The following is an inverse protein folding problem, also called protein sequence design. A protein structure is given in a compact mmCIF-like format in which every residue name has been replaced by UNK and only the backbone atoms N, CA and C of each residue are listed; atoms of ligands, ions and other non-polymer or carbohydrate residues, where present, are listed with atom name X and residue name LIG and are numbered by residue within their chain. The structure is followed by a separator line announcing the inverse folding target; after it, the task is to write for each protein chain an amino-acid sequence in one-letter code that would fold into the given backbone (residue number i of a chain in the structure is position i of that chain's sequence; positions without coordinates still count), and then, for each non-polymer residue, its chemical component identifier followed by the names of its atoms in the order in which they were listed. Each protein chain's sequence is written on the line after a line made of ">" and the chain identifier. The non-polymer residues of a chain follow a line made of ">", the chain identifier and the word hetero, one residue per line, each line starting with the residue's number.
data_IF_249110134120
#
_entry.id   IF_249110134120
#
_cell.length_a   1.000
_cell.length_b   1.000
_cell.length_c   1.000
_cell.angle_alpha   90.00
_cell.angle_beta   90.00
_cell.angle_gamma   90.00
#
_symmetry.space_group_name_H-M   'P 1'
#
loop_
_entity.id
_entity.type
_entity.pdbx_description
1 polymer ?
#
# COMPACT_ATOMS: atom_id res chain seq x y z
N UNK A 1 3.37 -9.57 -13.63
CA UNK A 1 4.19 -8.85 -12.51
C UNK A 1 4.25 -9.26 -11.46
N UNK A 2 5.15 -8.76 -10.47
CA UNK A 2 5.54 -9.29 -9.64
C UNK A 2 5.60 -8.67 -8.37
N UNK A 3 4.53 -8.89 -6.83
CA UNK A 3 4.48 -8.11 -5.67
C UNK A 3 5.12 -8.44 -4.57
N UNK A 4 6.12 -8.23 -3.95
CA UNK A 4 6.54 -8.54 -2.81
C UNK A 4 5.75 -7.70 -1.63
N UNK A 5 5.60 -8.95 -0.40
CA UNK A 5 4.97 -8.09 0.37
C UNK A 5 6.31 -7.48 1.43
N UNK A 6 6.61 -6.15 1.67
CA UNK A 6 7.87 -5.98 2.44
C UNK A 6 6.91 -5.54 3.91
N UNK A 7 6.17 -4.68 4.17
CA UNK A 7 5.24 -5.20 5.30
C UNK A 7 3.84 -4.81 5.21
N UNK A 8 3.08 -5.49 6.36
CA UNK A 8 1.72 -6.04 6.65
C UNK A 8 1.07 -6.08 7.60
N UNK A 9 1.79 -5.58 8.90
CA UNK A 9 0.90 -5.17 9.97
C UNK A 9 0.18 -3.87 10.01
N UNK A 10 -1.12 -4.30 10.18
CA UNK A 10 -1.70 -2.53 10.46
C UNK A 10 -1.87 -2.10 11.62
N UNK A 11 -2.13 -0.44 11.62
CA UNK A 11 -1.88 0.52 12.90
C UNK A 11 -0.90 0.87 13.14
N UNK A 12 0.12 -0.36 13.48
CA UNK A 12 1.59 -0.35 13.92
C UNK A 12 2.39 -1.37 13.61
N UNK A 13 3.62 -1.33 13.91
CA UNK A 13 4.52 -2.60 13.55
C UNK A 13 4.18 -3.43 14.27
N UNK A 14 4.15 -5.35 14.00
CA UNK A 14 4.39 -5.87 14.74
C UNK A 14 5.81 -6.59 15.09
N UNK A 15 6.28 -7.17 16.34
CA UNK A 15 7.45 -8.11 16.20
C UNK A 15 7.68 -9.07 15.10
N UNK A 16 6.95 -9.18 14.12
CA UNK A 16 7.26 -10.00 12.75
C UNK A 16 7.15 -9.52 11.57
N UNK A 17 6.57 -7.94 11.56
CA UNK A 17 6.48 -7.19 10.52
C UNK A 17 6.56 -5.78 10.55
N UNK A 18 6.73 -4.95 9.56
CA UNK A 18 6.55 -3.64 9.42
C UNK A 18 5.17 -3.19 9.42
N UNK A 19 4.77 -2.13 8.92
CA UNK A 19 3.44 -1.44 8.84
C UNK A 19 3.49 -1.80 7.07
N UNK A 20 2.18 -1.24 6.49
CA UNK A 20 1.85 -1.48 5.00
C UNK A 20 2.83 -1.50 4.05
N UNK A 21 3.79 -2.20 3.31
CA UNK A 21 4.66 -1.35 2.71
C UNK A 21 4.74 -3.20 1.12
N UNK A 22 4.59 -2.20 -0.04
CA UNK A 22 4.47 -3.76 -0.93
C UNK A 22 4.80 -3.36 -1.89
N UNK A 23 6.19 -3.62 -2.54
CA UNK A 23 6.45 -3.49 -4.01
C UNK A 23 6.62 -4.36 -4.63
N UNK A 24 5.78 -3.81 -6.00
CA UNK A 24 5.56 -3.83 -6.95
C UNK A 24 6.65 -4.04 -8.30
N UNK A 25 6.98 -5.02 -9.05
CA UNK A 25 7.79 -5.34 -9.63
C UNK A 25 7.49 -5.62 -11.83
N UNK A 26 7.89 -4.87 -12.41
CA UNK A 26 7.82 -5.76 -14.24
C UNK A 26 8.83 -4.61 -14.62
N UNK A 27 9.17 -5.03 -15.99
CA UNK A 27 10.34 -4.90 -16.58
C UNK A 27 11.64 -4.41 -16.27
N UNK A 28 11.83 -4.71 -14.96
CA UNK A 28 13.32 -3.83 -14.38
C UNK A 28 12.68 -2.66 -13.54
N UNK A 29 11.25 -1.89 -13.55
CA UNK A 29 10.81 -1.00 -12.69
C UNK A 29 10.42 -1.49 -11.58
N UNK A 30 10.16 -0.66 -10.46
CA UNK A 30 10.05 -0.85 -8.96
C UNK A 30 9.02 0.20 -8.46
N UNK A 31 8.23 -0.18 -8.27
CA UNK A 31 6.78 0.56 -7.88
C UNK A 31 6.62 0.41 -6.31
N UNK A 32 6.96 1.14 -5.09
CA UNK A 32 6.25 0.90 -3.90
C UNK A 32 5.26 1.34 -3.40
N UNK A 33 3.93 0.63 -2.80
CA UNK A 33 2.70 0.86 -2.31
C UNK A 33 3.14 1.10 -0.86
N UNK A 34 2.70 2.56 -0.26
CA UNK A 34 3.54 2.60 0.88
C UNK A 34 4.70 2.88 1.66
N UNK A 35 4.49 3.38 2.68
CA UNK A 35 6.01 3.20 3.09
C UNK A 35 5.86 3.60 5.06
N UNK A 36 5.11 2.37 5.50
CA UNK A 36 4.99 2.57 6.79
C UNK A 36 5.61 2.29 7.76
N UNK A 37 5.55 2.46 9.32
CA UNK A 37 6.43 2.46 10.12
C UNK A 37 7.53 0.76 10.01
N UNK A 38 8.99 1.12 9.73
CA UNK A 38 9.57 -0.03 10.06
C UNK A 38 10.08 -1.06 8.39
N UNK A 39 9.23 0.05 7.50
CA UNK A 39 9.38 -0.63 6.05
C UNK A 39 10.74 -0.11 5.46
N UNK A 40 11.66 0.75 5.67
CA UNK A 40 12.38 1.10 5.30
C UNK A 40 13.47 0.06 5.64
N UNK A 41 13.89 -0.53 6.45
CA UNK A 41 14.55 -1.38 7.12
C UNK A 41 14.67 -2.50 6.49
N UNK A 42 12.92 -3.32 6.34
CA UNK A 42 12.56 -4.54 5.91
C UNK A 42 12.73 -4.29 4.27
N UNK A 43 12.56 -3.33 3.72
CA UNK A 43 12.72 -2.92 2.17
C UNK A 43 14.26 -3.60 1.65
N UNK A 44 15.28 -3.08 2.19
CA UNK A 44 16.99 -3.40 2.37
C UNK A 44 16.99 -4.72 1.96
N UNK A 45 15.81 -5.94 1.82
CA UNK A 45 16.02 -6.89 2.11
C UNK A 45 15.66 -7.52 0.60
N UNK A 46 15.13 -6.43 -0.11
CA UNK A 46 14.62 -6.90 -1.37
C UNK A 46 14.99 -6.10 -2.24
N UNK A 47 15.46 -5.09 -2.12
CA UNK A 47 16.17 -3.83 -2.80
C UNK A 47 17.10 -3.34 -2.62
N UNK A 48 17.84 -2.12 -3.64
CA UNK A 48 18.69 -1.12 -3.15
C UNK A 48 17.73 -0.24 -2.60
N UNK A 49 18.74 0.91 -1.81
CA UNK A 49 17.68 1.71 -1.13
C UNK A 49 17.94 3.11 -2.33
N UNK A 50 18.29 2.90 -3.70
CA UNK A 50 18.36 3.98 -4.51
C UNK A 50 17.56 3.33 -6.08
N UNK A 51 17.30 1.75 -6.09
CA UNK A 51 16.63 1.04 -6.39
C UNK A 51 15.34 1.54 -7.14
N UNK A 52 14.45 1.81 -6.08
CA UNK A 52 12.92 2.48 -6.43
C UNK A 52 12.47 3.66 -7.30
N UNK A 53 12.08 3.42 -8.59
CA UNK A 53 11.91 4.14 -9.30
C UNK A 53 10.49 5.59 -9.12
N UNK A 54 9.26 4.89 -8.45
CA UNK A 54 7.92 5.48 -7.79
C UNK A 54 7.89 4.92 -6.61
N UNK A 55 7.27 5.26 -5.62
CA UNK A 55 6.43 5.60 -4.72
C UNK A 55 4.89 6.00 -4.75
N UNK A 56 4.17 5.12 -4.40
CA UNK A 56 2.37 5.46 -4.25
C UNK A 56 2.28 5.18 -2.58
N UNK A 57 1.65 6.65 -2.25
CA UNK A 57 1.22 6.37 -0.94
C UNK A 57 -0.29 6.58 -1.20
N UNK A 58 -1.24 5.57 -0.56
CA UNK A 58 -2.73 5.50 -0.38
C UNK A 58 -3.28 6.54 0.44
N UNK A 59 -2.92 6.87 1.57
CA UNK A 59 -3.11 7.80 2.62
C UNK A 59 -1.55 8.01 3.23
N UNK A 60 -2.38 9.15 4.39
CA UNK A 60 -1.03 9.81 5.07
C UNK A 60 -1.22 9.13 6.71
N UNK A 61 -1.41 8.60 7.26
CA UNK A 61 -1.42 7.91 8.15
C UNK A 61 -0.04 7.23 8.51
N UNK A 62 0.18 7.85 9.63
CA UNK A 62 1.65 7.05 10.15
C UNK A 62 2.48 5.24 9.21
N UNK A 63 1.44 4.38 10.00
CA UNK A 63 1.98 2.88 8.92
C UNK A 63 1.65 3.41 7.82
N UNK A 64 1.72 3.97 7.03
CA UNK A 64 1.13 4.00 5.75
C UNK A 64 2.45 4.99 4.90
N UNK A 65 3.11 6.18 5.70
CA UNK A 65 3.97 6.76 5.38
C UNK A 65 5.17 7.64 5.86
N UNK A 66 5.13 6.81 7.18
CA UNK A 66 6.31 7.45 7.84
C UNK A 66 7.68 7.26 7.80
N UNK A 67 8.02 6.51 7.15
CA UNK A 67 8.58 5.84 6.97
C UNK A 67 9.62 6.88 5.54
N UNK A 68 8.93 7.20 4.65
CA UNK A 68 9.25 8.39 4.29
C UNK A 68 10.47 9.26 4.89
N UNK A 69 9.88 9.60 6.10
CA UNK A 69 11.20 10.64 6.95
C UNK A 69 12.40 10.11 7.30
N UNK A 70 12.83 8.89 7.40
CA UNK A 70 14.18 7.97 7.35
C UNK A 70 14.40 8.01 5.77
N UNK A 71 13.27 8.30 4.77
CA UNK A 71 14.20 7.79 3.21
C UNK A 71 14.51 8.89 2.59
N UNK A 72 13.67 10.23 3.22
CA UNK A 72 14.60 11.10 2.78
C UNK A 72 15.71 11.69 3.20
N UNK A 73 16.18 11.11 4.81
CA UNK A 73 17.64 11.09 4.82
C UNK A 73 18.40 10.09 4.01
N UNK A 74 17.77 9.27 3.60
CA UNK A 74 19.11 8.22 2.95
C UNK A 74 19.34 9.44 1.75
N UNK A 75 18.03 9.85 0.67
CA UNK A 75 18.23 10.38 -0.11
C UNK A 75 19.17 11.75 -0.40
N UNK A 76 18.67 12.61 0.98
CA UNK A 76 19.04 13.91 0.76
C UNK A 76 20.62 14.00 1.09
N UNK A 77 21.13 12.94 2.56
CA UNK A 77 22.74 12.66 2.71
C UNK A 77 22.94 11.20 1.94
N UNK A 78 22.56 11.25 0.73
CA UNK A 78 23.64 9.91 0.21
C UNK A 78 25.30 9.53 0.66
N UNK A 79 25.49 8.08 0.80
CA UNK A 79 26.51 7.90 1.30
C UNK A 79 27.86 7.79 -0.05
N UNK A 80 28.96 8.96 0.13
CA UNK A 80 29.61 8.55 -0.99
C UNK A 80 29.23 8.95 -2.46
N UNK A 81 28.13 9.92 -2.56
CA UNK A 81 28.52 10.81 -3.72
C UNK A 81 26.83 11.57 -3.88
N UNK A 82 26.81 11.70 -4.92
CA UNK A 82 25.59 13.06 -5.87
C UNK A 82 24.70 12.64 -5.14
N UNK A 83 23.94 13.63 -5.04
CA UNK A 83 22.28 13.14 -4.98
C UNK A 83 21.55 12.40 -6.10
N UNK A 84 20.68 11.66 -5.78
CA UNK A 84 20.22 10.75 -6.78
C UNK A 84 19.35 11.99 -7.78
N UNK A 85 18.76 11.81 -8.48
CA UNK A 85 17.83 12.27 -9.12
C UNK A 85 16.38 12.22 -7.97
N UNK A 86 15.21 13.07 -8.38
CA UNK A 86 13.82 13.20 -7.11
C UNK A 86 13.29 11.72 -8.18
N UNK A 87 13.03 11.23 -7.02
CA UNK A 87 11.88 10.10 -7.10
C UNK A 87 10.26 10.38 -7.43
N UNK A 88 9.31 10.11 -8.06
CA UNK A 88 8.17 10.65 -8.25
C UNK A 88 7.22 9.53 -7.05
N UNK A 89 6.88 10.72 -6.34
CA UNK A 89 5.77 10.28 -5.23
C UNK A 89 4.25 10.44 -5.37
N UNK A 90 3.42 9.66 -5.66
CA UNK A 90 2.05 9.55 -5.94
C UNK A 90 1.17 9.86 -4.62
N UNK A 91 0.51 10.59 -3.86
CA UNK A 91 -0.25 10.49 -2.77
C UNK A 91 -1.18 11.04 -3.08
N UNK A 92 -2.33 11.28 -1.60
CA UNK A 92 -3.30 12.88 -1.17
C UNK A 92 -2.23 13.81 -1.28
N UNK A 93 -3.55 14.48 -1.45
CA UNK A 93 -3.72 16.37 -1.25
C UNK A 93 -2.77 16.60 -0.05
N UNK A 94 -1.74 17.29 -0.05
CA UNK A 94 -1.15 17.74 1.58
C UNK A 94 0.08 16.55 1.59
N UNK A 95 0.25 15.40 1.10
CA UNK A 95 1.49 14.57 1.11
C UNK A 95 2.76 15.63 1.62
N UNK A 96 3.36 16.56 0.82
CA UNK A 96 4.72 16.58 0.92
C UNK A 96 4.46 17.78 2.16
N UNK A 97 3.44 18.53 2.43
CA UNK A 97 3.11 19.38 4.13
C UNK A 97 3.16 18.51 5.20
N UNK A 98 2.53 16.95 5.22
CA UNK A 98 2.20 15.83 6.19
C UNK A 98 4.16 15.70 6.51
N UNK A 99 4.69 14.99 5.21
CA UNK A 99 6.14 14.49 5.73
C UNK A 99 6.79 15.91 6.17
N UNK A 100 6.74 17.28 5.55
CA UNK A 100 7.78 18.39 5.94
C UNK A 100 7.53 18.49 7.42
N UNK A 101 6.07 18.33 7.77
CA UNK A 101 5.68 18.76 8.96
C UNK A 101 6.38 17.10 10.44
N UNK A 102 6.32 15.89 9.66
CA UNK A 102 6.19 14.80 10.66
C UNK A 102 8.42 14.96 10.47
N UNK A 103 8.87 15.35 9.45
CA UNK A 103 9.82 15.22 9.68
C UNK A 103 11.13 16.24 10.46
N UNK A 104 10.01 17.71 10.33
CA UNK A 104 9.97 19.02 10.79
C UNK A 104 11.43 19.95 10.81
N UNK A 105 12.53 18.94 11.20
CA UNK A 105 13.75 20.02 11.35
C UNK A 105 14.44 19.21 9.71
N UNK A 106 14.00 19.82 9.13
CA UNK A 106 14.45 20.10 7.51
C UNK A 106 15.48 21.40 6.77
N UNK A 107 16.48 20.99 6.36
CA UNK A 107 17.17 22.19 6.15
C UNK A 107 16.89 23.36 5.50
N UNK A 108 15.34 23.42 4.82
CA UNK A 108 14.55 24.08 3.83
C UNK A 108 13.40 24.13 3.86
N UNK A 109 12.58 24.76 3.76
CA UNK A 109 10.99 24.21 3.55
C UNK A 109 10.85 23.82 2.03
N UNK A 110 12.01 23.64 1.31
CA UNK A 110 11.28 22.80 0.42
C UNK A 110 12.38 21.85 -0.09
N UNK A 111 13.56 21.63 1.12
CA UNK A 111 14.17 20.36 1.33
C UNK A 111 13.37 18.92 0.67
N UNK A 112 11.91 18.84 1.50
CA UNK A 112 11.70 17.26 0.64
C UNK A 112 11.04 17.50 -0.85
N UNK A 113 10.99 18.36 -1.06
CA UNK A 113 10.69 18.77 -2.69
C UNK A 113 12.27 18.31 -4.12
N UNK A 114 13.35 18.37 -2.84
CA UNK A 114 14.70 18.52 -4.06
C UNK A 114 14.73 17.31 -3.68
N UNK A 115 13.99 15.93 -2.88
CA UNK A 115 13.79 14.38 -3.55
C UNK A 115 12.95 13.85 -4.02
N UNK A 116 12.00 14.24 -3.40
CA UNK A 116 10.76 13.63 -3.64
C UNK A 116 10.20 14.79 -4.34
N UNK A 117 9.56 14.07 -6.22
CA UNK A 117 8.43 14.79 -6.88
C UNK A 117 7.09 14.21 -6.73
N UNK A 118 6.47 15.45 -5.86
CA UNK A 118 4.96 15.14 -5.45
C UNK A 118 3.76 15.22 -6.47
N UNK A 119 3.24 13.86 -6.75
CA UNK A 119 1.96 14.18 -8.01
C UNK A 119 0.78 13.89 -6.58
N UNK A 120 -0.18 14.70 -6.80
CA UNK A 120 -1.71 14.72 -5.91
C UNK A 120 -2.24 13.63 -6.96
N UNK A 121 -2.42 12.78 -6.30
CA UNK A 121 -3.85 11.56 -6.58
C UNK A 121 -5.04 12.30 -6.97
N UNK A 122 -5.51 12.07 -8.25
CA UNK A 122 -6.74 12.19 -8.41
C UNK A 122 -7.89 10.28 -8.93
N UNK A 123 -9.18 10.38 -8.66
CA UNK A 123 -9.52 9.35 -9.33
C UNK A 123 -9.68 9.36 -10.99
N UNK A 124 -9.07 7.82 -11.24
CA UNK A 124 -9.18 7.92 -13.01
C UNK A 124 -7.76 7.29 -13.22
N UNK A 125 -7.61 7.19 -14.87
CA UNK A 125 -6.31 6.57 -14.99
C UNK A 125 -5.54 7.48 -15.50
N UNK A 126 -4.02 6.52 -15.01
CA UNK A 126 -2.70 7.22 -15.45
C UNK A 126 -1.86 6.02 -15.90
N UNK A 127 -0.24 6.50 -16.29
CA UNK A 127 0.51 5.82 -16.24
C UNK A 127 1.40 5.69 -15.16
N UNK A 128 2.17 4.86 -14.48
CA UNK A 128 3.45 5.11 -13.74
C UNK A 128 4.73 3.96 -13.94
N UNK A 129 5.27 4.77 -15.03
CA UNK A 129 6.34 3.71 -15.43
C UNK A 129 5.96 2.66 -16.17
N UNK A 130 5.84 1.11 -16.49
CA UNK A 130 5.47 0.54 -17.48
C UNK A 130 3.91 0.02 -17.07
N UNK A 131 3.50 0.75 -15.72
CA UNK A 131 1.62 0.41 -15.17
C UNK A 131 0.78 1.34 -15.84
N UNK A 132 -0.23 0.67 -16.30
CA UNK A 132 -1.38 1.27 -16.28
C UNK A 132 -1.74 0.83 -14.98
N UNK A 133 -2.25 2.54 -14.31
CA UNK A 133 -2.93 2.58 -12.92
C UNK A 133 -4.36 2.96 -13.17
N UNK A 134 -5.39 2.47 -12.40
CA UNK A 134 -6.76 3.62 -12.47
C UNK A 134 -6.56 3.32 -10.53
N UNK A 135 -6.81 4.84 -9.94
CA UNK A 135 -6.61 5.03 -8.62
C UNK A 135 -8.41 5.33 -8.11
N UNK A 136 -9.25 4.57 -7.49
CA UNK A 136 -10.40 5.72 -7.02
C UNK A 136 -10.13 6.25 -5.25
N UNK A 137 -11.23 7.01 -4.43
CA UNK A 137 -11.30 7.58 -3.65
C UNK A 137 -12.13 6.53 -2.77
N UNK A 138 -11.79 6.08 -1.37
CA UNK A 138 -12.11 4.89 -0.78
C UNK A 138 -12.80 5.52 0.21
N UNK A 139 -14.01 4.81 0.95
CA UNK A 139 -14.07 5.36 2.41
C UNK A 139 -13.27 5.30 3.87
N UNK A 140 -12.36 5.96 4.19
CA UNK A 140 -11.80 6.33 5.14
C UNK A 140 -12.06 7.95 5.81
N UNK A 141 -11.25 8.30 7.11
CA UNK A 141 -11.46 9.22 8.11
C UNK A 141 -10.34 10.04 7.30
N UNK A 142 -9.81 9.87 6.67
CA UNK A 142 -8.80 10.97 5.80
C UNK A 142 -8.77 10.63 4.03
N UNK A 143 -8.07 11.32 3.35
CA UNK A 143 -8.05 11.16 1.63
C UNK A 143 -7.01 9.93 1.66
N UNK A 144 -7.77 9.06 1.44
CA UNK A 144 -7.55 7.67 0.77
C UNK A 144 -7.85 7.48 -0.57
N UNK A 145 -6.84 6.69 -1.18
CA UNK A 145 -6.61 5.88 -2.42
C UNK A 145 -6.66 4.24 -2.55
N UNK A 146 -7.41 3.93 -3.15
CA UNK A 146 -7.11 2.54 -3.42
C UNK A 146 -6.62 2.92 -4.89
N UNK A 147 -6.17 1.57 -5.14
CA UNK A 147 -5.11 1.57 -6.66
C UNK A 147 -5.30 -0.38 -7.28
N UNK A 148 -5.74 -0.05 -8.23
CA UNK A 148 -5.54 -1.14 -9.31
C UNK A 148 -4.32 -0.79 -10.55
N UNK A 149 -3.44 -1.75 -10.69
CA UNK A 149 -2.19 -1.71 -11.53
C UNK A 149 -2.23 -2.82 -12.57
N UNK A 150 -2.32 -2.48 -13.67
CA UNK A 150 -2.59 -3.41 -14.95
C UNK A 150 -0.92 -3.72 -15.68
N UNK A 151 -0.35 -4.91 -16.07
CA UNK A 151 0.94 -4.37 -16.80
C UNK A 151 0.80 -6.25 -17.64
N UNK A 152 1.10 -6.00 -18.53
CA UNK A 152 1.17 -7.68 -19.36
C UNK A 152 0.32 -9.00 -19.39
N UNK A 153 -1.09 -8.00 -19.24
CA UNK A 153 -2.28 -8.73 -19.10
C UNK A 153 -2.57 -9.36 -17.77
N UNK A 154 -2.07 -8.61 -17.10
CA UNK A 154 -1.79 -8.83 -15.14
C UNK A 154 -2.36 -7.93 -14.45
N UNK A 155 -3.45 -8.06 -13.64
CA UNK A 155 -3.48 -7.28 -12.54
C UNK A 155 -3.42 -7.77 -11.19
N UNK A 156 -3.18 -6.43 -10.49
CA UNK A 156 -3.02 -6.24 -9.13
C UNK A 156 -3.94 -5.30 -8.33
N UNK A 157 -5.38 -5.83 -7.47
CA UNK A 157 -5.77 -4.34 -6.70
C UNK A 157 -5.27 -4.42 -5.46
N UNK A 158 -5.17 -2.87 -4.80
CA UNK A 158 -4.54 -2.70 -3.90
C UNK A 158 -6.09 -2.01 -2.40
N UNK A 159 -6.24 -2.42 -1.66
CA UNK A 159 -7.56 -1.48 -1.33
C UNK A 159 -6.91 -0.15 -0.20
N UNK A 160 -5.78 -0.04 -0.08
CA UNK A 160 -5.39 0.91 0.96
C UNK A 160 -6.22 0.28 2.07
N UNK A 161 -6.45 1.81 2.99
CA UNK A 161 -8.05 1.50 4.60
C UNK A 161 -9.12 2.29 3.65
N UNK A 162 -10.24 1.06 4.00
CA UNK A 162 -11.17 1.53 3.93
C UNK A 162 -12.55 0.99 4.49
N UNK A 163 -13.31 1.62 4.63
CA UNK A 163 -15.21 0.66 4.68
C UNK A 163 -15.36 0.09 3.46
N UNK A 164 -17.12 -0.19 3.52
CA UNK A 164 -17.06 -1.28 2.37
C UNK A 164 -17.52 0.14 1.03
N UNK A 165 -16.97 -0.20 -0.10
CA UNK A 165 -17.46 0.47 -1.19
C UNK A 165 -17.58 0.31 -2.21
N UNK A 166 -18.68 0.77 -3.24
CA UNK A 166 -18.42 0.83 -4.72
C UNK A 166 -16.86 0.84 -5.49
N UNK A 167 -16.51 2.10 -5.20
CA UNK A 167 -15.66 2.10 -5.69
C UNK A 167 -14.12 1.24 -5.37
N UNK A 168 -14.19 0.88 -4.39
CA UNK A 168 -13.41 -0.80 -4.46
C UNK A 168 -13.74 -1.75 -5.20
N UNK A 169 -15.11 -1.75 -5.35
CA UNK A 169 -15.62 -2.68 -6.09
C UNK A 169 -15.52 -2.83 -7.37
N UNK A 170 -15.13 -1.76 -7.92
CA UNK A 170 -14.77 -1.23 -9.27
C UNK A 170 -13.43 -1.40 -9.47
N UNK A 171 -12.40 -1.29 -8.32
CA UNK A 171 -11.41 -1.31 -9.19
C UNK A 171 -10.49 -2.65 -8.72
N UNK A 172 -11.56 -3.88 -8.27
CA UNK A 172 -11.50 -4.84 -7.58
C UNK A 172 -12.13 -6.11 -8.80
N UNK A 173 -12.39 -5.23 -9.70
CA UNK A 173 -13.47 -5.85 -10.62
C UNK A 173 -12.29 -6.78 -11.57
N UNK A 174 -12.19 -8.44 -11.67
CA UNK A 174 -11.80 -9.39 -12.42
C UNK A 174 -10.64 -9.10 -11.81
N UNK A 175 -9.89 -8.67 -11.37
CA UNK A 175 -8.20 -8.38 -10.72
C UNK A 175 -7.78 -9.48 -10.46
N UNK A 176 -6.50 -10.32 -10.92
CA UNK A 176 -5.71 -11.28 -11.20
C UNK A 176 -5.44 -11.84 -9.19
N UNK A 177 -4.99 -10.53 -8.42
CA UNK A 177 -4.78 -10.46 -7.09
C UNK A 177 -5.13 -9.65 -6.31
N UNK A 178 -6.04 -9.87 -5.94
CA UNK A 178 -6.70 -8.51 -4.40
C UNK A 178 -5.96 -8.31 -3.41
N UNK A 179 -4.83 -7.36 -2.78
CA UNK A 179 -4.90 -7.24 -2.10
C UNK A 179 -5.34 -6.49 -0.87
N UNK A 180 -5.93 -6.82 0.02
CA UNK A 180 -7.17 -6.70 0.99
C UNK A 180 -6.83 -6.41 2.39
N UNK A 181 -7.10 -5.31 2.86
CA UNK A 181 -7.35 -4.86 4.24
C UNK A 181 -8.07 -5.85 4.58
N UNK A 182 -7.97 -6.27 6.11
CA UNK A 182 -9.25 -6.53 6.93
C UNK A 182 -8.38 -6.61 8.25
N UNK A 183 -8.57 -5.11 8.96
CA UNK A 183 -8.58 -4.85 9.98
C UNK A 183 -9.04 -5.52 11.42
N UNK A 184 -10.50 -5.34 11.04
CA UNK A 184 -11.35 -5.40 12.12
C UNK A 184 -12.09 -7.43 11.86
N UNK A 185 -12.75 -7.32 13.13
CA UNK A 185 -12.98 -8.90 13.18
C UNK A 185 -14.34 -8.79 13.05
N UNK A 186 -15.28 -10.00 12.03
CA UNK A 186 -16.71 -10.01 11.79
C UNK A 186 -17.44 -10.24 13.14
N UNK A 187 -18.68 -9.56 13.52
CA UNK A 187 -19.42 -8.91 14.39
C UNK A 187 -18.85 -8.71 16.03
N UNK A 188 -17.57 -7.92 15.76
CA UNK A 188 -16.92 -7.22 16.95
C UNK A 188 -17.17 -5.72 16.26
N UNK A 189 -16.48 -5.54 15.51
CA UNK A 189 -16.28 -3.92 15.04
C UNK A 189 -17.35 -3.40 14.33
N UNK A 190 -18.86 -2.25 14.58
CA UNK A 190 -19.08 -2.05 13.41
C UNK A 190 -18.88 -0.72 13.52
N UNK A 191 -17.85 -0.03 12.96
CA UNK A 191 -17.35 1.51 12.51
C UNK A 191 -17.43 1.38 11.58
N UNK A 192 -18.66 2.57 10.86
CA UNK A 192 -18.82 2.85 9.42
C UNK A 192 -17.79 3.07 8.77
N UNK A 193 -17.26 3.24 7.18
CA UNK A 193 -15.80 3.93 6.76
C UNK A 193 -14.99 4.01 7.40
N UNK A 194 -14.51 3.21 8.27
CA UNK A 194 -13.00 3.28 8.33
C UNK A 194 -12.06 1.81 8.38
N UNK A 195 -12.71 0.35 8.25
CA UNK A 195 -12.05 -0.67 8.05
C UNK A 195 -13.02 -1.59 7.63
N UNK A 196 -12.07 -2.72 6.89
CA UNK A 196 -13.02 -3.93 6.56
C UNK A 196 -12.99 -4.98 7.92
N UNK A 197 -13.56 -6.34 7.94
CA UNK A 197 -13.44 -7.57 8.28
C UNK A 197 -13.17 -8.46 7.21
N UNK A 198 -13.08 -9.62 7.42
CA UNK A 198 -12.08 -10.92 6.69
C UNK A 198 -13.69 -11.18 5.74
N UNK A 199 -14.86 -11.04 6.40
CA UNK A 199 -15.59 -11.33 5.94
C UNK A 199 -16.32 -10.43 4.57
N UNK A 200 -16.01 -9.45 5.10
CA UNK A 200 -16.52 -8.05 3.90
C UNK A 200 -15.68 -8.08 3.04
N UNK A 201 -14.42 -8.57 3.15
CA UNK A 201 -12.83 -8.54 1.92
C UNK A 201 -13.44 -9.46 1.36
N UNK A 202 -13.86 -10.67 1.88
CA UNK A 202 -14.26 -12.07 1.11
C UNK A 202 -15.64 -11.71 0.47
N UNK A 203 -16.51 -11.27 1.01
CA UNK A 203 -17.86 -10.63 -0.22
C UNK A 203 -17.24 -9.60 -1.28
N UNK A 204 -16.37 -9.17 -1.21
CA UNK A 204 -15.93 -8.20 -1.85
C UNK A 204 -15.26 -9.32 -3.34
N UNK A 205 -14.51 -9.75 -2.66
CA UNK A 205 -13.33 -10.89 -3.79
C UNK A 205 -14.76 -11.71 -4.48
N UNK A 206 -15.77 -12.21 -3.76
CA UNK A 206 -16.52 -13.15 -4.21
C UNK A 206 -17.42 -12.35 -5.65
N UNK A 207 -17.72 -10.81 -4.85
CA UNK A 207 -18.87 -10.05 -6.25
C UNK A 207 -17.81 -9.21 -7.03
N UNK A 208 -16.37 -9.24 -6.87
CA UNK A 208 -15.68 -8.88 -7.71
C UNK A 208 -15.26 -9.47 -9.25
N UNK A 209 -15.40 -10.91 -8.59
CA UNK A 209 -15.08 -12.04 -9.28
C UNK A 209 -13.11 -11.97 -9.48
N UNK A 210 -12.59 -12.02 -8.47
CA UNK A 210 -11.48 -11.70 -8.20
C UNK A 210 -10.13 -13.04 -8.18
N UNK A 211 -9.41 -13.36 -8.87
CA UNK A 211 -8.65 -14.31 -9.06
C UNK A 211 -7.99 -14.80 -7.88
N UNK A 212 -7.58 -14.50 -7.00
CA UNK A 212 -7.00 -14.41 -5.50
C UNK A 212 -7.04 -13.37 -4.32
N UNK A 213 -7.62 -13.53 -3.33
CA UNK A 213 -7.49 -12.85 -2.14
C UNK A 213 -6.66 -13.01 -1.42
N UNK A 214 -5.75 -12.19 -0.60
CA UNK A 214 -4.52 -11.88 0.02
C UNK A 214 -5.47 -11.18 0.81
N UNK A 215 -5.12 -11.00 2.50
CA UNK A 215 -5.52 -10.25 3.18
C UNK A 215 -4.35 -9.56 3.74
N UNK A 216 -4.14 -8.27 4.43
CA UNK A 216 -3.32 -7.77 4.37
C UNK A 216 -3.74 -6.92 5.70
N UNK A 217 -2.96 -5.99 6.30
CA UNK A 217 -3.03 -4.80 7.37
C UNK A 217 -3.97 -5.26 8.54
N UNK A 218 -3.88 -6.25 9.21
CA UNK A 218 -4.55 -6.88 10.09
C UNK A 218 -3.69 -6.10 11.22
N UNK A 219 -3.77 -6.28 12.26
CA UNK A 219 -3.51 -5.21 13.26
C UNK A 219 -2.67 -5.98 14.31
N UNK A 220 -1.58 -5.88 14.66
CA UNK A 220 -1.59 -7.08 15.94
C UNK A 220 -2.01 -7.81 16.65
N UNK A 221 -3.02 -6.92 17.67
CA UNK A 221 -4.12 -7.87 18.32
C UNK A 221 -5.61 -8.36 17.68
N UNK A 222 -5.57 -8.21 16.39
CA UNK A 222 -6.99 -9.26 15.80
C UNK A 222 -5.62 -10.64 15.08
N UNK A 223 -6.67 -11.48 15.49
CA UNK A 223 -6.69 -12.80 15.20
C UNK A 223 -6.86 -12.90 13.46
N UNK A 224 -5.56 -12.89 13.11
CA UNK A 224 -5.56 -12.84 11.66
C UNK A 224 -6.28 -14.35 10.94
N UNK A 225 -6.21 -15.38 12.01
CA UNK A 225 -6.54 -16.90 10.95
C UNK A 225 -8.11 -16.42 11.23
N UNK A 226 -8.91 -15.84 12.19
CA UNK A 226 -10.40 -15.42 12.22
C UNK A 226 -10.73 -14.80 11.09
N UNK A 227 -10.00 -13.68 10.85
CA UNK A 227 -10.18 -13.23 9.47
C UNK A 227 -10.01 -13.89 8.02
N UNK A 228 -8.87 -14.64 8.14
CA UNK A 228 -8.96 -15.98 6.88
C UNK A 228 -10.20 -16.61 6.85
N UNK A 229 -10.65 -17.41 8.21
CA UNK A 229 -11.93 -17.67 8.19
C UNK A 229 -13.36 -17.58 7.54
N UNK A 230 -13.19 -16.45 8.12
CA UNK A 230 -14.28 -15.48 7.82
C UNK A 230 -14.40 -15.54 6.30
N UNK A 231 -13.33 -14.69 5.66
CA UNK A 231 -13.29 -14.99 3.89
C UNK A 231 -13.81 -16.39 3.42
N UNK A 232 -12.64 -17.21 3.47
CA UNK A 232 -12.82 -18.68 3.09
C UNK A 232 -14.12 -19.13 3.57
N UNK A 233 -15.47 -18.53 4.13
CA UNK A 233 -16.69 -18.73 4.60
C UNK A 233 -18.05 -18.19 3.21
N UNK A 234 -17.28 -17.25 2.62
CA UNK A 234 -17.69 -16.72 1.81
C UNK A 234 -17.38 -16.29 0.10
N UNK A 235 -16.05 -16.16 0.19
CA UNK A 235 -14.59 -16.45 -1.08
C UNK A 235 -14.44 -18.17 -1.54
N UNK A 236 -14.61 -18.48 -2.58
CA UNK A 236 -14.58 -19.76 -2.80
C UNK A 236 -13.07 -20.02 -3.39
N UNK A 237 -12.66 -18.89 -3.83
CA UNK A 237 -11.22 -18.82 -4.33
C UNK A 237 -9.83 -18.92 -3.36
N UNK A 238 -8.61 -18.87 -4.02
CA UNK A 238 -7.59 -19.01 -3.32
C UNK A 238 -7.41 -17.74 -2.85
N UNK A 239 -7.20 -18.10 -1.13
CA UNK A 239 -7.25 -16.96 -0.53
C UNK A 239 -6.28 -17.41 1.12
N UNK A 240 -5.39 -16.11 1.32
CA UNK A 240 -4.30 -16.48 2.21
C UNK A 240 -4.07 -14.91 3.06
N UNK A 241 -3.24 -15.07 4.21
CA UNK A 241 -2.68 -13.92 4.75
C UNK A 241 -1.10 -13.75 3.96
N UNK A 242 -1.28 -11.86 4.11
CA UNK A 242 -0.32 -11.79 3.49
C UNK A 242 0.74 -11.42 4.35
N UNK A 243 2.07 -12.20 4.22
CA UNK A 243 3.65 -12.62 5.20
C UNK A 243 4.60 -11.19 4.72
N UNK A 244 5.52 -10.86 5.56
CA UNK A 244 6.83 -10.60 5.24
C UNK A 244 7.69 -11.44 4.13
N UNK A 245 7.81 -10.67 3.33
CA UNK A 245 8.82 -11.45 2.29
C UNK A 245 8.09 -12.42 1.41
N UNK A 246 6.90 -12.80 1.22
CA UNK A 246 6.07 -13.66 0.55
C UNK A 246 6.02 -12.97 -0.98
N UNK A 247 6.31 -13.49 -1.86
CA UNK A 247 6.17 -12.98 -2.94
C UNK A 247 5.18 -14.02 -4.12
N UNK A 248 4.70 -13.07 -4.92
CA UNK A 248 3.20 -12.91 -5.95
C UNK A 248 3.84 -12.93 -6.90
N UNK A 249 3.83 -14.02 -8.29
CA UNK A 249 3.61 -13.72 -9.48
C UNK A 249 2.78 -13.87 -10.20
N UNK A 250 1.61 -12.53 -10.53
CA UNK A 250 0.63 -12.22 -11.13
C UNK A 250 0.89 -12.29 -12.87
#
# INVERSE_FOLDING_TARGET
>A
MKLTVVGCSGSFPSAGSACSSYLVEADGFRLLLDMGNGALGELQRHVGLYDLDAIFLSHLHADHCIDMCAYFVVRYYPHGGERPARIPVYGPDGTEQRLTTAHADTPSDHAMSEVFDFHTLKPGWFEIGPFSVRTEKLRHPVDTFGIRIEHGGSSLTYSGDTGTCEALDELADGTDLFLCEASFVHGKEDIPDLHLNGREAGELAARAGVGRLVLTHIPPWTDAERNLADAREVFTGPTELAAPGAVYEI
#
